data_IF_540007416821
#
_entry.id   IF_540007416821
#
_cell.length_a   1.000
_cell.length_b   1.000
_cell.length_c   1.000
_cell.angle_alpha   90.00
_cell.angle_beta   90.00
_cell.angle_gamma   90.00
#
_symmetry.space_group_name_H-M   'P 1'
#
loop_
_entity.id
_entity.type
_entity.pdbx_description
1 polymer ?
#
# COMPACT_ATOMS: atom_id res chain seq x y z
N UNK A 1 3.19 22.84 -25.43
CA UNK A 1 2.23 22.64 -23.99
C UNK A 1 3.52 22.05 -23.44
N UNK A 2 3.87 22.42 -22.49
CA UNK A 2 5.14 21.76 -21.72
C UNK A 2 3.96 21.41 -20.18
N UNK A 3 5.02 20.53 -19.31
CA UNK A 3 4.33 19.88 -18.06
C UNK A 3 5.86 20.43 -17.48
N UNK A 4 5.35 21.06 -16.23
CA UNK A 4 6.00 21.51 -15.13
C UNK A 4 7.00 20.12 -14.82
N UNK A 5 8.08 20.65 -14.83
CA UNK A 5 9.38 20.14 -13.79
C UNK A 5 10.70 21.15 -13.38
N UNK A 6 9.94 21.77 -12.95
CA UNK A 6 10.91 23.31 -11.78
C UNK A 6 11.48 23.64 -12.70
N UNK A 7 11.78 23.53 -13.68
CA UNK A 7 12.56 24.50 -14.55
C UNK A 7 11.80 25.21 -15.64
N UNK A 8 12.50 26.61 -16.00
CA UNK A 8 12.23 27.33 -16.27
C UNK A 8 11.68 27.01 -17.93
N UNK A 9 10.51 27.37 -18.79
CA UNK A 9 10.01 27.10 -20.30
C UNK A 9 10.07 28.65 -20.78
N UNK A 10 10.78 27.87 -22.00
CA UNK A 10 10.78 29.28 -23.05
C UNK A 10 9.74 29.03 -24.04
N UNK A 11 8.96 30.34 -24.36
CA UNK A 11 8.10 29.81 -25.65
C UNK A 11 9.42 30.66 -26.86
N UNK A 12 9.85 29.90 -27.70
CA UNK A 12 10.58 30.38 -28.48
C UNK A 12 9.96 31.44 -29.65
N UNK A 13 10.11 32.50 -30.14
CA UNK A 13 9.69 33.43 -31.12
C UNK A 13 11.02 33.88 -31.94
N UNK A 14 11.22 34.11 -33.15
CA UNK A 14 12.61 34.37 -33.37
C UNK A 14 12.57 35.53 -33.12
N UNK A 15 14.31 35.67 -32.94
CA UNK A 15 14.68 37.33 -32.56
C UNK A 15 14.49 37.66 -33.83
N UNK A 16 14.02 39.18 -33.79
CA UNK A 16 14.37 40.52 -34.68
C UNK A 16 14.04 41.78 -34.14
N UNK A 17 14.31 42.83 -35.14
CA UNK A 17 14.95 43.90 -34.35
C UNK A 17 13.45 44.75 -34.62
N UNK A 18 12.64 44.55 -35.15
CA UNK A 18 11.43 45.11 -35.55
C UNK A 18 10.38 44.84 -34.22
N UNK A 19 10.42 43.90 -33.67
CA UNK A 19 9.60 43.70 -32.14
C UNK A 19 10.01 43.74 -30.84
N UNK A 20 9.09 43.28 -30.06
CA UNK A 20 9.58 43.24 -28.48
C UNK A 20 8.52 41.98 -28.41
N UNK A 21 9.07 40.69 -27.77
CA UNK A 21 8.78 39.63 -27.23
C UNK A 21 8.24 40.03 -25.39
N UNK A 22 7.34 39.68 -25.22
CA UNK A 22 6.93 39.81 -23.22
C UNK A 22 6.16 38.32 -23.09
N UNK A 23 6.72 38.21 -22.01
CA UNK A 23 6.39 36.80 -21.05
C UNK A 23 6.46 35.68 -21.71
N UNK A 24 7.31 35.60 -22.70
CA UNK A 24 7.98 34.38 -23.50
C UNK A 24 8.77 33.52 -22.48
N UNK A 25 8.96 33.34 -20.74
CA UNK A 25 9.73 32.68 -19.64
C UNK A 25 8.56 32.34 -19.02
N UNK A 26 8.43 31.74 -18.78
CA UNK A 26 7.63 31.02 -17.26
C UNK A 26 8.21 29.26 -16.44
N UNK A 27 7.65 29.35 -15.46
CA UNK A 27 8.53 28.37 -14.46
C UNK A 27 7.21 27.48 -14.31
N UNK A 28 6.12 28.23 -13.55
CA UNK A 28 5.13 27.24 -13.04
C UNK A 28 4.34 26.89 -13.75
N UNK A 29 3.08 26.10 -13.39
CA UNK A 29 2.07 25.60 -14.17
C UNK A 29 0.90 26.83 -14.48
N UNK A 30 0.59 26.92 -15.69
CA UNK A 30 -0.51 27.77 -15.77
C UNK A 30 -0.81 27.96 -17.45
N UNK A 31 -1.66 29.15 -17.79
CA UNK A 31 -1.65 29.22 -18.78
C UNK A 31 -1.29 31.07 -18.81
N UNK A 32 -0.23 31.29 -19.55
CA UNK A 32 -0.01 32.51 -19.84
C UNK A 32 0.11 33.15 -21.64
N UNK A 33 -0.08 34.53 -21.67
CA UNK A 33 0.02 34.73 -22.59
C UNK A 33 1.11 35.73 -23.41
N UNK A 34 1.84 34.90 -24.31
CA UNK A 34 3.21 35.61 -24.84
C UNK A 34 2.79 36.80 -25.93
N UNK A 35 3.10 37.77 -25.28
CA UNK A 35 2.78 38.93 -26.68
C UNK A 35 3.94 39.88 -27.41
N UNK A 36 3.74 39.88 -28.23
CA UNK A 36 4.86 40.09 -29.61
C UNK A 36 3.92 41.80 -29.91
N UNK A 37 4.93 42.70 -29.59
CA UNK A 37 4.37 44.05 -30.01
C UNK A 37 5.41 44.25 -31.09
N UNK A 38 5.10 45.47 -31.85
CA UNK A 38 5.92 45.98 -32.80
C UNK A 38 6.27 47.36 -32.31
N UNK A 39 7.96 47.20 -32.69
CA UNK A 39 8.20 48.77 -32.44
C UNK A 39 7.87 49.88 -33.08
N UNK A 40 7.71 50.16 -34.11
CA UNK A 40 7.63 51.32 -35.33
C UNK A 40 5.99 50.83 -35.47
N UNK A 41 5.05 50.89 -35.05
CA UNK A 41 3.48 50.94 -35.74
C UNK A 41 3.24 51.78 -36.43
N UNK A 42 4.13 53.20 -36.58
CA UNK A 42 3.67 53.94 -37.71
C UNK A 42 4.38 53.93 -38.82
N UNK A 43 5.42 52.87 -39.15
CA UNK A 43 5.48 52.67 -40.59
C UNK A 43 6.14 50.97 -40.63
N UNK A 44 5.59 50.21 -39.83
CA UNK A 44 5.60 48.89 -39.86
C UNK A 44 4.48 48.04 -39.39
N UNK A 45 3.77 47.10 -40.26
CA UNK A 45 2.69 46.37 -39.96
C UNK A 45 2.94 45.11 -40.08
N UNK A 46 2.42 44.10 -39.49
CA UNK A 46 2.31 42.63 -39.52
C UNK A 46 2.02 41.98 -40.82
N UNK A 47 2.63 40.80 -41.33
CA UNK A 47 2.28 40.75 -42.85
C UNK A 47 0.41 40.26 -43.16
N UNK A 48 -0.21 40.21 -42.06
CA UNK A 48 -1.62 40.31 -41.97
C UNK A 48 -2.20 42.11 -42.36
N UNK A 49 -1.30 42.85 -42.57
CA UNK A 49 -1.35 44.59 -42.74
C UNK A 49 -1.88 45.25 -41.40
N UNK A 50 -2.12 44.40 -40.12
CA UNK A 50 -2.46 45.03 -38.81
C UNK A 50 -0.97 45.73 -38.17
N UNK A 51 -1.40 46.14 -37.34
CA UNK A 51 -0.36 46.78 -36.06
C UNK A 51 -0.34 46.22 -34.78
N UNK A 52 -1.49 46.02 -34.80
CA UNK A 52 -1.75 45.04 -33.33
C UNK A 52 -0.70 44.43 -32.32
N UNK A 53 -1.20 44.05 -31.50
CA UNK A 53 -0.10 43.14 -30.26
C UNK A 53 -0.75 41.48 -30.99
N UNK A 54 0.25 40.90 -31.13
CA UNK A 54 0.14 39.39 -31.42
C UNK A 54 0.04 38.64 -30.29
N UNK A 55 -0.53 37.62 -29.57
CA UNK A 55 -0.92 37.06 -28.54
C UNK A 55 -0.64 36.00 -28.92
N UNK A 56 -0.28 35.32 -28.23
CA UNK A 56 0.14 33.45 -28.25
C UNK A 56 0.08 32.52 -26.66
N UNK A 57 -0.85 31.28 -26.49
CA UNK A 57 -0.82 30.85 -26.02
C UNK A 57 0.13 30.23 -25.31
N UNK A 58 1.09 29.89 -24.20
CA UNK A 58 1.77 29.39 -23.43
C UNK A 58 1.00 28.61 -22.51
N UNK A 59 1.28 27.49 -22.82
CA UNK A 59 0.76 26.77 -21.30
C UNK A 59 1.65 26.00 -21.01
N UNK A 60 1.84 25.70 -19.49
CA UNK A 60 2.63 24.66 -18.83
C UNK A 60 1.64 23.87 -18.15
N UNK A 61 1.26 22.72 -18.05
CA UNK A 61 0.81 21.92 -17.37
C UNK A 61 1.09 21.16 -16.30
N UNK A 62 0.15 21.14 -15.31
CA UNK A 62 0.86 20.52 -13.98
C UNK A 62 1.53 19.09 -14.05
N UNK A 63 2.43 18.81 -12.88
CA UNK A 63 2.71 17.71 -13.06
C UNK A 63 1.61 16.73 -12.19
N UNK A 64 1.92 15.84 -12.86
CA UNK A 64 1.10 14.66 -11.60
C UNK A 64 2.11 14.45 -10.42
N UNK A 65 1.29 14.17 -9.22
CA UNK A 65 1.32 13.82 -7.63
C UNK A 65 0.75 12.75 -7.20
N UNK A 66 0.98 11.34 -6.99
CA UNK A 66 0.14 10.41 -6.05
C UNK A 66 0.12 10.15 -4.99
N UNK A 67 -0.47 10.30 -4.50
CA UNK A 67 -0.86 10.55 -2.84
C UNK A 67 -1.41 8.78 -2.63
N UNK A 68 -0.60 7.68 -2.10
CA UNK A 68 -0.67 6.32 -1.90
C UNK A 68 -1.41 6.19 -0.82
N UNK A 69 -2.85 5.90 -0.23
CA UNK A 69 -2.99 5.23 0.93
C UNK A 69 -2.39 3.97 1.29
N UNK A 70 -1.70 3.97 2.78
CA UNK A 70 -1.29 2.89 3.24
C UNK A 70 -2.43 1.74 3.40
N UNK A 71 -2.05 0.64 3.33
CA UNK A 71 -3.10 -0.71 3.62
C UNK A 71 -2.74 -0.79 5.62
N UNK A 72 -4.04 -0.86 6.00
CA UNK A 72 -4.18 -1.13 7.25
C UNK A 72 -4.48 -2.97 8.06
N UNK A 73 -4.32 -3.61 8.67
CA UNK A 73 -4.78 -4.47 9.15
C UNK A 73 -5.16 -4.43 10.42
N UNK A 74 -6.16 -5.46 10.81
CA UNK A 74 -6.52 -5.68 12.32
C UNK A 74 -6.97 -7.07 12.52
N UNK A 75 -7.25 -7.49 13.09
CA UNK A 75 -7.60 -9.23 14.00
C UNK A 75 -9.33 -8.95 13.92
N UNK A 76 -9.61 -9.88 13.95
CA UNK A 76 -11.50 -10.40 13.98
C UNK A 76 -11.45 -11.00 15.00
N UNK A 77 -12.94 -9.58 15.72
CA UNK A 77 -13.17 -9.70 17.19
C UNK A 77 -12.28 -8.14 17.84
N UNK A 78 -11.47 -7.65 16.70
CA UNK A 78 -10.97 -6.15 17.41
C UNK A 78 -12.40 -5.64 17.42
N UNK A 79 -12.27 -4.64 18.76
CA UNK A 79 -13.53 -3.60 18.92
C UNK A 79 -13.79 -2.37 17.83
N UNK A 80 -12.81 -2.01 17.68
CA UNK A 80 -12.77 -0.97 16.28
C UNK A 80 -11.64 -1.12 15.60
N UNK A 81 -12.01 -0.86 14.16
CA UNK A 81 -10.68 -0.96 13.24
C UNK A 81 -9.61 0.00 13.65
N UNK A 82 -8.46 0.37 12.90
CA UNK A 82 -7.66 0.99 13.38
C UNK A 82 -7.85 2.68 12.99
N UNK A 83 -7.45 3.70 14.04
CA UNK A 83 -7.86 4.71 13.35
C UNK A 83 -7.35 5.76 12.51
N UNK A 84 -7.91 6.00 11.63
CA UNK A 84 -7.83 7.08 10.48
C UNK A 84 -8.00 8.62 10.33
N UNK A 85 -8.26 9.20 11.75
CA UNK A 85 -8.70 10.48 12.23
C UNK A 85 -7.57 11.46 11.77
N UNK A 86 -6.30 11.18 12.47
CA UNK A 86 -4.88 12.19 11.83
C UNK A 86 -3.96 11.06 11.32
N UNK A 87 -4.01 11.22 9.87
CA UNK A 87 -3.33 10.23 9.08
C UNK A 87 -2.11 10.81 8.97
N UNK A 88 -1.25 10.06 9.20
CA UNK A 88 0.47 11.21 9.22
C UNK A 88 1.43 10.45 7.68
N UNK A 89 2.17 11.21 7.26
CA UNK A 89 2.88 10.96 6.26
C UNK A 89 3.57 9.68 6.74
N UNK A 90 4.63 9.03 5.49
CA UNK A 90 5.40 7.86 5.55
C UNK A 90 4.84 6.65 6.78
N UNK A 91 3.71 6.61 7.71
CA UNK A 91 2.87 6.04 8.56
C UNK A 91 1.49 5.24 7.60
N UNK A 92 0.62 6.48 7.30
CA UNK A 92 -0.69 6.13 6.87
C UNK A 92 -0.60 6.31 5.02
N UNK A 93 -0.12 7.09 4.70
CA UNK A 93 0.32 7.44 3.10
C UNK A 93 1.75 7.70 2.85
N UNK A 94 1.78 7.92 1.48
CA UNK A 94 2.94 8.08 1.27
C UNK A 94 2.53 8.79 -0.16
N UNK A 95 3.51 10.46 -0.48
CA UNK A 95 3.71 10.77 -1.63
C UNK A 95 5.02 10.72 -2.98
N UNK A 96 4.49 10.35 -3.86
CA UNK A 96 5.47 10.18 -5.03
C UNK A 96 5.04 11.44 -6.39
N UNK A 97 6.41 11.72 -7.13
CA UNK A 97 6.06 12.79 -8.20
C UNK A 97 6.20 14.04 -7.74
N UNK A 98 6.61 14.42 -6.97
CA UNK A 98 7.19 15.93 -6.18
C UNK A 98 8.31 16.04 -7.14
N UNK A 99 8.81 17.13 -7.04
CA UNK A 99 10.00 17.45 -8.03
C UNK A 99 11.01 18.25 -7.16
N UNK A 100 11.78 17.80 -6.96
CA UNK A 100 12.78 18.84 -6.17
C UNK A 100 12.64 18.35 -4.35
N UNK A 101 12.80 20.00 -3.53
CA UNK A 101 12.18 20.43 -2.53
C UNK A 101 10.52 21.02 -2.51
N UNK A 102 9.76 20.63 -3.40
CA UNK A 102 8.45 21.09 -3.64
C UNK A 102 7.92 20.25 -2.91
N UNK A 103 6.68 20.83 -1.99
CA UNK A 103 6.01 20.66 -1.20
C UNK A 103 4.10 20.75 -1.42
N UNK A 104 3.32 19.63 -1.01
CA UNK A 104 2.08 20.22 -0.98
C UNK A 104 1.68 21.11 0.61
N UNK A 105 0.69 21.67 0.57
CA UNK A 105 -0.12 22.23 1.52
C UNK A 105 -1.26 21.57 1.83
N UNK A 106 -1.88 21.68 3.01
CA UNK A 106 -3.38 21.15 3.90
C UNK A 106 -2.89 20.10 3.90
N UNK A 107 -3.76 19.12 4.47
CA UNK A 107 -4.05 17.86 5.06
C UNK A 107 -4.77 16.89 4.66
N UNK A 108 -4.15 15.48 4.73
CA UNK A 108 -5.14 14.57 4.49
C UNK A 108 -6.05 13.72 5.52
N UNK A 109 -7.39 13.76 4.69
CA UNK A 109 -8.45 12.78 5.29
C UNK A 109 -8.37 11.72 4.97
N UNK A 110 -8.92 10.74 5.64
CA UNK A 110 -9.26 9.38 5.46
C UNK A 110 -10.76 8.79 5.78
N UNK A 111 -11.42 7.84 4.94
CA UNK A 111 -12.22 7.31 5.74
C UNK A 111 -12.26 5.40 5.37
N UNK A 112 -12.71 4.67 5.77
CA UNK A 112 -12.86 3.20 5.15
C UNK A 112 -14.59 3.49 4.40
N UNK A 113 -14.46 2.44 3.32
CA UNK A 113 -15.46 2.32 2.44
C UNK A 113 -16.07 0.54 2.45
N UNK A 114 -16.81 0.50 2.81
CA UNK A 114 -17.80 0.61 3.76
C UNK A 114 -17.72 1.35 5.32
N UNK A 115 -18.23 2.42 4.93
CA UNK A 115 -17.60 3.47 6.47
C UNK A 115 -17.68 2.86 7.85
N UNK A 116 -18.65 1.39 8.03
CA UNK A 116 -18.12 0.58 9.19
C UNK A 116 -17.39 -0.75 8.86
N UNK A 117 -16.27 -1.14 8.62
CA UNK A 117 -15.88 -2.38 8.32
C UNK A 117 -15.85 -3.44 9.47
N UNK A 118 -16.26 -4.44 8.89
CA UNK A 118 -16.86 -6.06 9.45
C UNK A 118 -15.79 -6.67 10.33
N UNK A 119 -15.80 -6.16 11.50
CA UNK A 119 -14.67 -6.90 12.09
C UNK A 119 -14.62 -8.22 12.95
N UNK A 120 -15.83 -8.85 12.38
CA UNK A 120 -16.40 -10.31 13.22
C UNK A 120 -15.84 -11.38 11.93
N UNK A 121 -15.35 -11.29 10.92
CA UNK A 121 -14.50 -12.20 10.21
C UNK A 121 -13.71 -11.40 9.40
N UNK A 122 -12.70 -12.87 8.46
CA UNK A 122 -11.75 -12.29 7.89
C UNK A 122 -12.39 -11.33 6.72
N UNK A 123 -11.90 -10.53 6.21
CA UNK A 123 -12.31 -9.87 4.95
C UNK A 123 -10.79 -9.20 4.44
N UNK A 124 -10.87 -8.65 3.15
CA UNK A 124 -10.02 -7.91 2.45
C UNK A 124 -10.73 -6.54 1.59
N UNK A 125 -12.49 -7.10 1.66
CA UNK A 125 -12.44 -6.24 0.76
C UNK A 125 -12.89 -4.71 1.42
N UNK A 126 -12.86 -4.40 2.56
CA UNK A 126 -12.44 -2.65 3.14
C UNK A 126 -11.88 -1.80 2.64
N UNK A 127 -12.13 -0.81 1.38
CA UNK A 127 -10.73 0.20 1.18
C UNK A 127 -11.16 1.22 2.13
N UNK A 128 -9.64 1.81 2.05
CA UNK A 128 -9.41 2.63 2.62
C UNK A 128 -8.81 4.03 1.24
N UNK A 129 -10.38 5.14 1.70
CA UNK A 129 -10.15 6.03 0.52
C UNK A 129 -9.82 7.56 1.16
N UNK A 130 -9.67 8.67 0.11
CA UNK A 130 -9.43 9.57 0.57
C UNK A 130 -11.46 10.29 0.68
N UNK A 131 -11.03 11.33 1.93
CA UNK A 131 -11.99 11.84 2.08
C UNK A 131 -12.37 13.19 2.59
N UNK A 132 -12.15 14.14 1.36
CA UNK A 132 -12.39 14.98 1.07
C UNK A 132 -10.59 15.93 1.66
N UNK A 133 -9.45 15.11 1.25
CA UNK A 133 -8.17 15.58 1.62
C UNK A 133 -7.85 17.27 0.82
N UNK A 134 -6.97 18.25 0.94
CA UNK A 134 -7.45 19.60 0.59
C UNK A 134 -5.23 19.61 0.76
N UNK A 135 -4.35 18.28 -0.14
CA UNK A 135 -3.41 18.60 -0.28
C UNK A 135 -3.20 19.42 -1.70
N UNK A 136 -2.71 20.36 -1.84
CA UNK A 136 -2.62 20.89 -3.08
C UNK A 136 -1.16 21.49 -3.31
N UNK A 137 -0.98 22.00 -4.75
CA UNK A 137 0.15 23.08 -5.01
C UNK A 137 -0.11 23.04 -6.44
N UNK A 138 -0.59 24.73 -6.91
CA UNK A 138 -1.02 24.97 -8.57
C UNK A 138 -0.12 24.62 -9.39
N UNK A 139 1.35 24.01 -9.11
CA UNK A 139 2.28 23.03 -10.07
C UNK A 139 2.19 21.71 -10.67
N UNK A 140 0.98 21.28 -9.31
CA UNK A 140 0.55 19.82 -9.54
C UNK A 140 -0.62 19.20 -9.59
N UNK A 141 -1.38 18.40 -10.39
CA UNK A 141 -2.25 17.56 -10.50
C UNK A 141 -1.83 16.49 -9.20
N UNK A 142 -3.00 16.56 -8.35
CA UNK A 142 -3.00 15.75 -7.18
C UNK A 142 -3.99 14.32 -7.15
N UNK A 143 -3.33 13.21 -7.39
CA UNK A 143 -4.45 11.80 -7.31
C UNK A 143 -4.39 11.30 -6.46
N UNK A 144 -5.02 10.69 -5.67
CA UNK A 144 -5.24 9.68 -4.54
C UNK A 144 -5.40 7.88 -4.97
N UNK A 145 -4.69 7.08 -4.36
CA UNK A 145 -4.47 5.60 -4.78
C UNK A 145 -5.23 5.22 -3.32
N UNK A 146 -5.90 4.38 -3.53
CA UNK A 146 -6.51 3.77 -1.93
C UNK A 146 -5.80 2.60 -1.54
N UNK A 147 -5.93 2.50 -0.28
CA UNK A 147 -5.42 1.73 0.71
C UNK A 147 -6.75 0.34 0.85
N UNK A 148 -6.26 -0.47 1.36
CA UNK A 148 -7.45 -1.87 1.77
C UNK A 148 -7.10 -1.49 3.62
N UNK A 149 -8.11 -2.17 4.47
CA UNK A 149 -8.23 -3.10 5.86
C UNK A 149 -8.28 -4.36 5.53
N UNK A 150 -7.43 -5.44 5.71
CA UNK A 150 -7.56 -6.85 6.10
C UNK A 150 -7.74 -7.24 6.99
N UNK A 151 -8.91 -7.66 7.29
CA UNK A 151 -8.68 -8.44 8.86
C UNK A 151 -8.54 -9.88 8.81
N UNK A 152 -7.72 -10.33 9.66
CA UNK A 152 -7.38 -11.94 9.86
C UNK A 152 -7.68 -12.25 11.15
N UNK A 153 -7.44 -13.47 11.58
CA UNK A 153 -7.75 -14.19 12.54
C UNK A 153 -6.24 -14.13 13.35
N UNK A 154 -6.46 -13.26 14.34
CA UNK A 154 -5.33 -13.25 15.11
C UNK A 154 -4.41 -14.17 15.24
N UNK A 155 -3.21 -13.92 14.45
CA UNK A 155 -2.43 -15.50 14.56
C UNK A 155 -1.96 -16.26 15.96
N UNK A 156 -2.47 -17.51 16.36
CA UNK A 156 -2.55 -18.09 17.30
C UNK A 156 -0.72 -17.59 17.57
N UNK A 157 -0.67 -16.13 18.77
CA UNK A 157 0.51 -16.21 19.26
C UNK A 157 0.46 -17.60 20.09
N UNK A 158 1.38 -18.52 19.77
CA UNK A 158 1.85 -18.97 20.75
C UNK A 158 1.87 -17.90 22.24
N UNK A 159 1.03 -18.34 22.78
CA UNK A 159 1.26 -17.32 24.08
C UNK A 159 2.19 -17.92 24.70
N UNK A 160 3.03 -16.79 25.12
CA UNK A 160 3.76 -16.89 26.27
C UNK A 160 2.52 -16.77 27.42
N UNK A 161 1.59 -17.94 28.12
CA UNK A 161 1.44 -18.18 28.91
C UNK A 161 2.31 -18.94 29.53
N UNK A 162 2.87 -17.85 30.15
CA UNK A 162 3.73 -18.99 31.26
C UNK A 162 2.99 -20.48 32.10
N UNK A 163 3.87 -20.94 31.65
CA UNK A 163 3.87 -22.76 31.78
C UNK A 163 3.16 -23.60 30.82
N UNK A 164 3.47 -23.92 29.62
CA UNK A 164 3.88 -24.99 28.49
C UNK A 164 5.16 -25.26 28.69
N UNK A 165 5.81 -26.18 29.30
CA UNK A 165 7.16 -26.55 29.60
C UNK A 165 6.98 -27.80 28.37
N UNK A 166 7.67 -27.89 27.42
CA UNK A 166 8.16 -28.78 26.58
C UNK A 166 8.08 -29.59 27.36
N UNK A 167 7.43 -30.96 27.40
CA UNK A 167 7.24 -32.16 28.11
C UNK A 167 8.30 -33.07 27.44
N UNK A 168 8.45 -33.23 26.09
CA UNK A 168 9.43 -34.41 25.20
C UNK A 168 9.63 -33.37 23.77
N UNK A 169 11.12 -34.02 23.93
CA UNK A 169 11.52 -33.27 22.88
C UNK A 169 12.31 -34.61 21.89
N UNK A 170 12.28 -34.96 20.83
CA UNK A 170 12.60 -35.58 19.99
C UNK A 170 13.30 -35.34 18.61
N UNK A 171 14.54 -35.84 18.18
CA UNK A 171 15.49 -34.98 17.00
C UNK A 171 15.55 -36.06 16.24
N UNK A 172 15.03 -36.48 14.98
CA UNK A 172 15.19 -37.52 13.82
C UNK A 172 15.98 -36.90 12.84
N UNK A 173 17.09 -37.79 12.20
CA UNK A 173 17.63 -37.47 10.96
C UNK A 173 17.20 -38.33 9.92
N UNK A 174 16.90 -37.88 9.04
CA UNK A 174 15.91 -38.30 7.84
C UNK A 174 16.76 -38.85 7.32
N UNK A 175 16.32 -39.63 6.11
CA UNK A 175 17.25 -40.61 5.04
C UNK A 175 17.31 -39.83 3.78
N UNK A 176 16.96 -38.45 3.72
CA UNK A 176 17.23 -37.29 2.68
C UNK A 176 18.31 -36.59 2.96
N UNK A 177 18.57 -36.27 4.23
CA UNK A 177 19.41 -35.45 5.32
C UNK A 177 19.16 -34.51 5.87
N UNK A 178 17.65 -34.46 5.66
CA UNK A 178 16.56 -33.40 6.68
C UNK A 178 16.66 -33.52 8.10
N UNK A 179 16.77 -32.90 8.64
CA UNK A 179 16.38 -33.07 10.13
C UNK A 179 15.11 -32.68 11.09
N UNK A 180 14.66 -33.26 11.24
CA UNK A 180 13.25 -33.44 12.17
C UNK A 180 13.41 -33.38 13.62
N UNK A 181 12.48 -32.22 14.17
CA UNK A 181 12.52 -31.94 15.68
C UNK A 181 11.04 -31.83 15.62
N UNK A 182 10.65 -32.88 16.95
CA UNK A 182 9.43 -32.98 17.40
C UNK A 182 9.46 -32.55 18.99
N UNK A 183 8.66 -31.67 19.18
CA UNK A 183 8.66 -30.86 20.84
C UNK A 183 6.93 -31.75 20.91
N UNK A 184 6.74 -32.13 22.59
CA UNK A 184 5.39 -32.35 22.84
C UNK A 184 4.88 -31.44 23.57
N UNK A 185 4.41 -30.72 23.44
CA UNK A 185 3.31 -29.59 25.17
C UNK A 185 2.92 -30.01 26.14
N UNK A 186 3.19 -29.65 27.54
CA UNK A 186 2.09 -30.33 28.35
C UNK A 186 0.44 -30.18 28.06
N UNK A 187 0.28 -29.45 27.29
CA UNK A 187 -1.35 -29.26 26.90
C UNK A 187 -1.53 -30.35 25.63
N UNK A 188 -0.57 -30.92 25.40
CA UNK A 188 -0.95 -32.43 24.29
C UNK A 188 -0.73 -31.35 22.72
N UNK A 189 -0.25 -30.28 22.45
CA UNK A 189 0.45 -29.55 21.38
C UNK A 189 1.39 -30.31 20.91
N UNK A 190 1.93 -30.87 19.59
CA UNK A 190 2.65 -31.22 18.56
C UNK A 190 3.05 -30.33 18.29
N UNK A 191 4.77 -29.91 17.88
CA UNK A 191 5.27 -29.56 17.25
C UNK A 191 6.27 -30.37 16.58
N UNK A 192 6.15 -30.04 15.21
CA UNK A 192 6.85 -30.45 14.49
C UNK A 192 7.84 -29.78 13.49
N UNK A 193 9.13 -29.68 13.53
CA UNK A 193 10.07 -28.86 12.51
C UNK A 193 11.36 -29.50 11.75
N UNK A 194 11.15 -29.69 10.49
CA UNK A 194 11.74 -30.03 9.57
C UNK A 194 12.58 -29.00 9.16
N UNK A 195 14.35 -29.22 9.03
CA UNK A 195 15.16 -28.39 8.38
C UNK A 195 15.99 -29.34 7.06
N UNK A 196 15.14 -28.54 6.25
CA UNK A 196 16.00 -29.12 4.81
C UNK A 196 17.48 -29.07 4.40
N UNK A 197 18.10 -29.84 3.94
CA UNK A 197 19.78 -29.84 3.26
C UNK A 197 19.61 -28.37 2.79
N UNK A 198 18.85 -27.70 2.35
CA UNK A 198 19.28 -26.54 1.28
C UNK A 198 18.77 -25.37 2.35
N UNK A 199 18.52 -25.32 3.45
CA UNK A 199 18.09 -24.22 4.40
C UNK A 199 16.11 -23.88 4.47
N UNK A 200 15.50 -24.79 3.63
CA UNK A 200 14.24 -24.66 3.85
C UNK A 200 13.81 -25.27 5.38
N UNK A 201 12.93 -24.57 5.88
CA UNK A 201 11.81 -25.15 7.11
C UNK A 201 10.38 -25.70 6.65
N UNK A 202 10.30 -26.37 7.21
CA UNK A 202 9.08 -26.90 7.57
C UNK A 202 8.24 -26.92 8.80
N UNK A 203 7.20 -26.10 9.35
CA UNK A 203 6.77 -26.26 10.79
C UNK A 203 5.10 -26.63 10.66
N UNK A 204 4.86 -27.41 11.43
CA UNK A 204 3.35 -28.17 11.56
C UNK A 204 3.58 -27.99 12.69
N UNK A 205 2.25 -27.12 13.41
CA UNK A 205 1.91 -27.32 14.61
C UNK A 205 0.03 -28.00 14.83
N UNK A 206 0.22 -29.52 16.03
CA UNK A 206 -1.06 -30.01 15.69
C UNK A 206 -1.36 -30.11 16.78
N UNK A 207 -2.63 -29.64 17.44
CA UNK A 207 -3.74 -29.49 18.70
C UNK A 207 -4.82 -30.47 18.43
N UNK A 208 -4.88 -30.77 19.49
CA UNK A 208 -6.24 -31.74 19.39
C UNK A 208 -6.92 -31.50 20.89
N UNK A 209 -8.46 -31.25 20.39
CA UNK A 209 -9.19 -30.79 21.98
C UNK A 209 -10.47 -32.27 21.64
N UNK A 210 -10.93 -32.02 22.89
CA UNK A 210 -12.08 -33.07 23.10
C UNK A 210 -13.11 -31.95 23.50
N UNK A 211 -14.52 -31.98 22.74
CA UNK A 211 -15.24 -31.04 23.50
C UNK A 211 -15.88 -32.30 24.40
N UNK A 212 -17.52 -31.22 25.09
CA UNK A 212 -18.02 -32.33 26.39
C UNK A 212 -18.76 -32.68 25.42
N UNK A 213 -19.02 -32.98 24.43
CA UNK A 213 -20.20 -34.13 23.72
C UNK A 213 -19.08 -34.86 22.72
N UNK A 214 -17.91 -35.13 23.14
CA UNK A 214 -17.34 -36.48 22.63
C UNK A 214 -16.67 -35.70 21.56
N UNK A 215 -16.79 -34.87 20.69
CA UNK A 215 -16.65 -34.73 19.77
C UNK A 215 -15.33 -33.81 19.42
N UNK A 216 -14.21 -34.61 18.92
CA UNK A 216 -12.52 -34.28 18.67
C UNK A 216 -12.27 -33.21 17.58
N UNK A 217 -11.67 -31.73 17.57
CA UNK A 217 -11.09 -31.32 17.34
C UNK A 217 -9.65 -30.73 16.98
N UNK A 218 -9.05 -31.45 15.85
CA UNK A 218 -7.68 -31.12 15.51
C UNK A 218 -7.51 -29.93 14.89
N UNK A 219 -6.55 -29.14 15.38
CA UNK A 219 -6.70 -28.19 14.59
C UNK A 219 -4.81 -28.28 14.18
N UNK A 220 -4.51 -28.09 12.65
CA UNK A 220 -3.33 -28.36 11.81
C UNK A 220 -2.60 -27.10 11.58
N UNK A 221 -1.29 -26.35 11.45
CA UNK A 221 -1.41 -25.35 11.40
C UNK A 221 0.04 -25.69 10.54
N UNK A 222 0.46 -25.52 9.60
CA UNK A 222 1.42 -25.75 8.34
C UNK A 222 2.57 -24.14 8.26
N UNK A 223 3.15 -24.29 8.13
CA UNK A 223 4.42 -23.01 7.70
C UNK A 223 5.42 -23.81 7.00
N UNK A 224 5.33 -22.91 5.83
CA UNK A 224 6.65 -23.39 5.25
C UNK A 224 7.48 -22.30 4.68
N UNK A 225 8.26 -22.43 5.11
CA UNK A 225 9.62 -21.35 4.70
C UNK A 225 10.90 -21.76 3.61
N UNK A 226 10.72 -21.41 2.62
CA UNK A 226 11.85 -21.46 1.48
C UNK A 226 13.29 -20.89 2.06
N UNK A 227 13.78 -21.18 1.05
CA UNK A 227 15.31 -20.93 1.04
C UNK A 227 15.25 -19.40 0.84
N UNK A 228 14.88 -18.61 0.03
CA UNK A 228 14.77 -17.43 -0.33
C UNK A 228 13.92 -16.30 1.01
N UNK A 229 13.39 -17.14 1.76
CA UNK A 229 12.79 -16.59 3.21
C UNK A 229 11.39 -16.32 2.90
N UNK A 230 10.62 -16.87 1.68
CA UNK A 230 9.09 -16.65 1.49
C UNK A 230 8.59 -17.67 2.06
N UNK A 231 7.41 -17.39 2.79
CA UNK A 231 6.37 -18.19 3.57
C UNK A 231 5.27 -18.70 2.56
N UNK A 232 4.72 -19.79 3.55
CA UNK A 232 3.41 -20.55 2.88
C UNK A 232 3.13 -20.74 4.41
N UNK A 233 2.22 -20.36 4.72
CA UNK A 233 1.23 -20.67 6.15
C UNK A 233 0.00 -21.76 5.34
N UNK A 234 -0.86 -22.17 6.05
CA UNK A 234 -2.10 -23.19 5.74
C UNK A 234 -2.33 -23.45 6.83
N UNK A 235 -3.90 -23.65 7.36
CA UNK A 235 -4.48 -24.16 8.28
C UNK A 235 -5.58 -24.75 7.96
N UNK A 236 -5.71 -26.10 8.53
CA UNK A 236 -6.74 -27.19 8.75
C UNK A 236 -7.24 -27.45 10.16
N UNK A 237 -8.46 -27.82 9.67
CA UNK A 237 -9.27 -27.89 10.90
C UNK A 237 -9.64 -29.30 10.69
N UNK A 238 -9.84 -30.35 11.88
CA UNK A 238 -10.68 -31.30 11.08
C UNK A 238 -11.87 -32.03 12.62
N UNK A 239 -13.00 -32.03 12.53
CA UNK A 239 -13.89 -32.39 13.61
C UNK A 239 -14.16 -33.55 13.28
N UNK A 240 -14.15 -34.61 14.03
CA UNK A 240 -14.51 -35.68 14.28
C UNK A 240 -15.61 -36.15 15.31
N UNK A 241 -16.80 -36.12 14.52
CA UNK A 241 -18.04 -36.88 15.59
C UNK A 241 -18.02 -37.83 16.45
N UNK A 242 -18.56 -38.20 17.80
CA UNK A 242 -18.56 -40.18 18.34
C UNK A 242 -18.77 -40.78 17.43
N UNK A 243 -20.14 -40.46 16.25
CA UNK A 243 -20.16 -41.52 15.59
C UNK A 243 -19.49 -41.74 14.31
N UNK A 244 -18.47 -41.05 14.46
CA UNK A 244 -16.90 -41.32 13.21
C UNK A 244 -17.48 -40.53 11.84
N UNK A 245 -18.18 -39.33 11.97
CA UNK A 245 -18.40 -38.60 10.79
C UNK A 245 -16.95 -37.43 11.33
N UNK A 246 -16.77 -37.04 9.85
CA UNK A 246 -15.16 -36.65 10.34
C UNK A 246 -15.95 -34.99 8.73
N UNK A 247 -15.47 -34.25 8.81
CA UNK A 247 -15.97 -32.54 8.89
C UNK A 247 -14.43 -31.73 8.33
N UNK A 248 -13.64 -31.65 7.23
CA UNK A 248 -12.84 -30.99 7.35
C UNK A 248 -12.97 -29.49 6.72
N UNK A 249 -11.83 -29.03 7.43
CA UNK A 249 -12.11 -27.32 6.60
C UNK A 249 -11.09 -26.75 6.60
N UNK A 250 -10.45 -26.01 5.55
CA UNK A 250 -9.47 -25.48 5.16
C UNK A 250 -8.97 -24.07 5.25
#
# INVERSE_FOLDING_TARGET
>A
VFTYDGEKKTYTIAANDNYTVANAEQMNAGTYTVTVTLKDTKNSVWNDETDTVKEFPFVIAPAKVTVTIKDKSAYVGSKTAPDLSNPEKDKDYTISGLIGEDTLTGSVKLKYNPATPDMTKVSDTTQIVNNGSTLANSNYDVTYVDGKLTVTYRPSSGGSSSGSSTVKTETTKNDDGSTTKTETKKDGTVIETTTGKDGSISKTETKTETKPDGTKVETKNETETNKDGSKVESETRTETKKDGTVTESK
#
